data_IF_333917227285
#
_entry.id   IF_333917227285
#
_cell.length_a   1.000
_cell.length_b   1.000
_cell.length_c   1.000
_cell.angle_alpha   90.00
_cell.angle_beta   90.00
_cell.angle_gamma   90.00
#
_symmetry.space_group_name_H-M   'P 1'
#
loop_
_entity.id
_entity.type
_entity.pdbx_description
1 polymer ?
#
# COMPACT_ATOMS: atom_id res chain seq x y z
N UNK A 1 12.11 15.89 18.14
CA UNK A 1 12.93 14.64 18.11
C UNK A 1 12.47 13.22 18.19
N UNK A 2 11.58 13.37 19.21
CA UNK A 2 10.44 11.79 19.28
C UNK A 2 9.56 11.54 18.25
N UNK A 3 9.10 12.41 17.10
CA UNK A 3 7.97 12.07 16.14
C UNK A 3 9.11 11.46 14.67
N UNK A 4 10.21 12.03 14.48
CA UNK A 4 11.20 11.13 13.64
C UNK A 4 11.78 10.07 13.89
N UNK A 5 12.06 10.03 15.34
CA UNK A 5 12.66 8.81 15.48
C UNK A 5 11.39 7.67 15.48
N UNK A 6 9.94 7.64 16.13
CA UNK A 6 8.94 7.13 15.75
C UNK A 6 8.72 6.40 14.51
N UNK A 7 8.83 7.42 13.25
CA UNK A 7 8.57 7.33 11.71
C UNK A 7 9.90 5.99 11.36
N UNK A 8 11.37 6.32 11.92
CA UNK A 8 12.50 5.57 11.76
C UNK A 8 12.01 3.86 12.35
N UNK A 9 12.24 4.35 13.52
CA UNK A 9 11.51 2.38 14.02
C UNK A 9 10.30 2.17 13.15
N UNK A 10 9.54 2.90 12.80
CA UNK A 10 8.08 2.59 12.05
C UNK A 10 8.78 1.77 10.71
N UNK A 11 9.67 2.31 9.61
CA UNK A 11 10.52 2.23 8.85
C UNK A 11 11.07 1.34 9.06
N UNK A 12 12.05 0.74 9.92
CA UNK A 12 12.78 -0.03 10.00
C UNK A 12 12.27 -1.51 11.36
N UNK A 13 11.30 -1.32 10.77
CA UNK A 13 10.40 -3.05 11.70
C UNK A 13 10.54 -2.63 13.57
N UNK A 14 10.72 -1.70 13.96
CA UNK A 14 11.26 -2.06 15.54
C UNK A 14 10.08 -1.39 15.88
N UNK A 15 9.29 -0.95 15.92
CA UNK A 15 8.21 -0.35 16.63
C UNK A 15 6.89 -1.76 17.06
N UNK A 16 6.85 -1.60 18.22
CA UNK A 16 6.20 -2.22 19.09
C UNK A 16 4.77 -2.07 19.27
N UNK A 17 4.10 -2.67 19.85
CA UNK A 17 2.20 -2.46 19.69
C UNK A 17 1.79 -1.56 20.82
N UNK A 18 2.52 -1.44 21.73
CA UNK A 18 2.60 -0.01 22.67
C UNK A 18 2.26 1.06 22.08
N UNK A 19 3.74 0.94 21.55
CA UNK A 19 3.74 2.38 20.65
C UNK A 19 3.06 2.54 19.58
N UNK A 20 2.27 1.89 18.95
CA UNK A 20 1.28 1.83 17.72
C UNK A 20 -0.13 2.61 18.16
N UNK A 21 -0.60 1.88 19.55
CA UNK A 21 -1.39 2.37 20.29
C UNK A 21 -1.20 4.04 21.00
N UNK A 22 -0.20 4.69 21.20
CA UNK A 22 0.34 5.83 20.92
C UNK A 22 -0.18 6.93 20.29
N UNK A 23 -0.63 6.46 18.90
CA UNK A 23 -0.44 7.50 17.81
C UNK A 23 -1.74 8.29 18.44
N UNK A 24 -1.17 9.14 17.83
CA UNK A 24 -2.01 10.79 18.46
C UNK A 24 -2.04 11.81 16.97
N UNK A 25 -2.74 12.60 16.98
CA UNK A 25 -3.14 13.80 16.13
C UNK A 25 -2.05 14.36 15.53
N UNK A 26 -0.39 14.78 15.86
CA UNK A 26 0.50 14.68 16.08
C UNK A 26 1.14 14.10 14.94
N UNK A 27 1.14 12.72 15.02
CA UNK A 27 1.14 11.45 13.79
C UNK A 27 0.97 11.04 12.67
N UNK A 28 -0.43 11.56 12.85
CA UNK A 28 -1.35 11.61 11.39
C UNK A 28 -1.18 12.88 10.93
N UNK A 29 -0.80 13.70 11.17
CA UNK A 29 -0.69 15.32 10.32
C UNK A 29 0.55 15.10 9.53
N UNK A 30 1.96 14.83 10.42
CA UNK A 30 2.97 13.93 9.67
C UNK A 30 2.77 13.97 8.78
N UNK A 31 2.14 11.98 9.05
CA UNK A 31 1.99 11.22 8.00
C UNK A 31 1.18 12.07 6.86
N UNK A 32 0.34 12.77 7.01
CA UNK A 32 -0.74 13.40 5.79
C UNK A 32 0.16 14.58 4.95
N UNK A 33 0.66 15.23 5.78
CA UNK A 33 1.33 16.00 5.86
C UNK A 33 2.49 15.59 4.28
N UNK A 34 3.60 14.73 5.31
CA UNK A 34 4.55 13.65 4.43
C UNK A 34 4.07 13.28 3.12
N UNK A 35 2.80 12.65 2.93
CA UNK A 35 1.99 11.83 2.11
C UNK A 35 1.82 13.14 1.13
N UNK A 36 1.17 14.26 1.68
CA UNK A 36 1.07 15.51 0.49
C UNK A 36 2.34 16.06 0.12
N UNK A 37 3.37 16.36 0.56
CA UNK A 37 4.42 16.49 -0.15
C UNK A 37 5.14 15.53 -1.09
N UNK A 38 5.24 14.70 -0.69
CA UNK A 38 5.48 13.16 -1.53
C UNK A 38 4.78 13.73 -2.71
N UNK A 39 3.47 13.35 -2.62
CA UNK A 39 2.17 13.48 -3.60
C UNK A 39 2.31 14.47 -4.29
N UNK A 40 3.12 16.09 -4.09
CA UNK A 40 3.52 16.79 -4.89
C UNK A 40 4.51 16.69 -5.81
N UNK A 41 5.56 16.33 -5.63
CA UNK A 41 7.17 15.69 -6.08
C UNK A 41 6.90 14.70 -6.99
N UNK A 42 5.40 13.48 -7.11
CA UNK A 42 5.58 13.30 -8.12
C UNK A 42 4.49 13.64 -9.55
N UNK A 43 4.42 14.66 -9.27
CA UNK A 43 3.64 15.51 -10.56
C UNK A 43 4.25 16.63 -10.92
N UNK A 44 5.06 17.57 -10.03
CA UNK A 44 6.01 18.60 -9.96
C UNK A 44 6.81 19.10 -11.13
N UNK A 45 7.29 17.81 -12.29
CA UNK A 45 7.75 17.60 -13.69
C UNK A 45 6.96 17.58 -14.86
N UNK A 46 5.58 17.14 -14.51
CA UNK A 46 4.70 16.85 -15.53
C UNK A 46 3.35 17.82 -16.08
N UNK A 47 3.74 18.41 -16.88
CA UNK A 47 2.59 19.39 -17.28
C UNK A 47 1.86 18.98 -18.46
N UNK A 48 1.42 17.66 -17.88
CA UNK A 48 -0.25 17.02 -18.30
C UNK A 48 -0.85 17.16 -17.14
N UNK A 49 -0.59 17.18 -16.17
CA UNK A 49 -1.12 16.46 -14.63
C UNK A 49 -2.17 17.16 -14.62
N UNK A 50 -3.46 17.19 -13.84
CA UNK A 50 -4.22 17.93 -13.41
C UNK A 50 -3.79 18.87 -12.46
N UNK A 51 -4.41 20.15 -12.21
CA UNK A 51 -4.56 20.87 -10.68
C UNK A 51 -4.47 20.22 -9.37
N UNK A 52 -5.32 19.18 -9.81
CA UNK A 52 -5.59 17.97 -8.14
C UNK A 52 -3.73 17.18 -8.32
N UNK A 53 -3.54 16.88 -8.98
CA UNK A 53 -2.39 15.98 -8.98
C UNK A 53 -1.18 16.55 -8.82
N UNK A 54 -1.02 17.97 -9.37
CA UNK A 54 -0.15 18.91 -8.99
C UNK A 54 0.03 19.07 -7.82
N UNK A 55 -1.30 19.07 -7.16
CA UNK A 55 -1.58 19.79 -5.88
C UNK A 55 -1.40 18.69 -4.70
N UNK A 56 -1.04 17.58 -5.24
CA UNK A 56 -1.49 16.43 -4.05
C UNK A 56 -2.00 15.67 -3.59
N UNK A 57 -3.24 16.47 -3.95
CA UNK A 57 -4.49 15.81 -3.15
C UNK A 57 -5.13 14.75 -3.22
N UNK A 58 -4.66 13.44 -4.64
CA UNK A 58 -4.74 12.81 -5.08
C UNK A 58 -4.40 11.50 -3.99
N UNK A 59 -3.00 11.88 -3.60
CA UNK A 59 -2.35 11.01 -2.75
C UNK A 59 -3.09 11.02 -0.92
N UNK A 60 -3.49 12.56 -0.88
CA UNK A 60 -4.30 12.62 0.72
C UNK A 60 -5.45 11.42 0.46
N UNK A 61 -6.51 11.41 -0.73
CA UNK A 61 -7.00 10.86 -1.14
C UNK A 61 -7.09 9.47 -1.23
N UNK A 62 -6.19 8.97 -1.42
CA UNK A 62 -5.43 7.76 -2.00
C UNK A 62 -5.68 7.22 -0.50
N UNK A 63 -4.87 7.85 0.69
CA UNK A 63 -4.38 6.98 1.67
C UNK A 63 -5.79 6.60 2.93
N UNK A 64 -6.46 8.19 3.00
CA UNK A 64 -7.54 7.66 3.25
C UNK A 64 -8.84 6.77 3.00
N UNK A 65 -8.82 6.50 1.27
CA UNK A 65 -9.75 5.01 0.89
C UNK A 65 -8.46 3.97 1.26
N UNK A 66 -7.63 3.93 1.42
CA UNK A 66 -6.96 2.70 1.58
C UNK A 66 -6.78 2.50 2.89
N UNK A 67 -7.29 3.16 3.67
CA UNK A 67 -6.79 2.92 5.50
C UNK A 67 -8.60 2.68 5.65
N UNK A 68 -9.22 2.98 5.00
CA UNK A 68 -10.72 2.57 4.99
C UNK A 68 -11.15 1.42 4.66
N UNK A 69 -10.42 0.43 3.52
CA UNK A 69 -10.62 -0.34 2.83
C UNK A 69 -9.74 -1.46 3.59
N UNK A 70 -8.55 -1.39 4.00
CA UNK A 70 -7.41 -2.08 4.56
C UNK A 70 -8.32 -2.42 6.21
N UNK A 71 -9.12 -1.48 6.85
CA UNK A 71 -10.00 -1.13 8.16
C UNK A 71 -11.24 -2.07 8.02
N UNK A 72 -11.74 -2.32 6.68
CA UNK A 72 -13.21 -2.50 6.66
C UNK A 72 -12.91 -4.56 6.51
N UNK A 73 -11.65 -4.60 5.77
CA UNK A 73 -11.69 -5.78 5.28
C UNK A 73 -10.62 -6.59 7.02
N UNK A 74 -10.50 -6.24 7.78
CA UNK A 74 -10.16 -6.32 9.27
C UNK A 74 -11.13 -6.63 10.34
N UNK A 75 -12.19 -5.75 9.92
CA UNK A 75 -13.31 -5.85 10.88
C UNK A 75 -14.28 -6.46 11.38
N UNK A 76 -14.28 -7.86 10.33
CA UNK A 76 -14.62 -9.15 10.76
C UNK A 76 -13.90 -10.21 11.63
N UNK A 77 -12.33 -10.02 11.72
CA UNK A 77 -11.54 -10.54 12.55
C UNK A 77 -11.92 -9.98 14.08
N UNK A 78 -12.51 -9.05 13.99
CA UNK A 78 -12.65 -9.13 15.42
C UNK A 78 -11.56 -8.86 16.48
N UNK A 79 -10.74 -7.83 15.63
CA UNK A 79 -9.37 -7.17 16.77
C UNK A 79 -9.20 -6.34 17.75
N UNK A 80 -8.67 -6.79 19.12
CA UNK A 80 -8.68 -5.76 20.13
C UNK A 80 -8.29 -4.77 19.74
N UNK A 81 -9.14 -3.26 19.78
CA UNK A 81 -8.03 -1.73 19.87
C UNK A 81 -7.93 -1.54 18.10
N UNK A 82 -9.06 -2.21 17.52
CA UNK A 82 -9.05 -1.90 15.93
C UNK A 82 -9.75 -0.33 15.80
N UNK A 83 -9.04 0.76 15.43
CA UNK A 83 -9.61 1.44 14.99
C UNK A 83 -9.03 2.34 13.45
N UNK A 84 -9.92 2.67 12.86
CA UNK A 84 -9.22 3.42 11.59
C UNK A 84 -8.51 4.41 12.32
N UNK A 85 -8.72 5.38 12.96
CA UNK A 85 -7.44 6.20 12.81
C UNK A 85 -5.85 5.38 13.43
N UNK A 86 -5.69 4.38 13.97
CA UNK A 86 -4.36 3.61 14.02
C UNK A 86 -4.08 3.40 12.77
N UNK A 87 -5.24 2.39 12.05
CA UNK A 87 -4.90 2.08 10.67
C UNK A 87 -4.37 3.40 9.58
N UNK A 88 -5.20 4.25 10.11
CA UNK A 88 -4.74 5.79 8.20
C UNK A 88 -3.67 6.09 9.39
N UNK A 89 -3.08 6.37 10.69
CA UNK A 89 -2.08 7.05 11.15
C UNK A 89 -0.49 6.52 10.64
N UNK A 90 -0.95 4.80 10.78
CA UNK A 90 0.36 3.60 10.05
C UNK A 90 0.15 4.39 8.58
N UNK A 91 -0.65 3.88 7.92
CA UNK A 91 -0.86 4.17 6.22
C UNK A 91 -0.15 5.66 5.67
N UNK A 92 -0.39 6.64 6.19
CA UNK A 92 -0.16 7.68 6.28
C UNK A 92 1.58 8.07 6.57
N UNK A 93 1.99 7.37 8.07
CA UNK A 93 3.36 7.20 7.94
C UNK A 93 3.94 6.29 7.11
N UNK A 94 3.39 5.46 6.69
CA UNK A 94 4.46 4.66 5.55
C UNK A 94 4.31 4.88 4.27
N UNK A 95 3.81 6.52 3.82
CA UNK A 95 4.33 6.84 2.53
C UNK A 95 5.28 7.49 2.55
N UNK A 96 6.30 7.72 3.37
CA UNK A 96 7.74 8.72 3.43
C UNK A 96 8.95 7.87 2.08
N UNK A 97 8.69 6.46 2.45
CA UNK A 97 9.39 5.79 1.01
C UNK A 97 9.06 5.95 -0.24
N UNK A 98 7.90 6.38 -0.76
CA UNK A 98 7.12 6.90 -2.02
C UNK A 98 7.84 7.90 -2.11
N UNK A 99 8.62 8.79 -1.75
CA UNK A 99 9.86 10.02 -1.83
C UNK A 99 10.82 9.68 -3.03
N UNK A 100 10.99 8.37 -2.97
CA UNK A 100 11.61 7.58 -4.41
C UNK A 100 11.13 7.47 -6.15
N UNK A 101 9.73 7.89 -5.58
CA UNK A 101 9.07 8.57 -6.88
C UNK A 101 9.35 9.61 -7.13
N UNK A 102 9.43 10.69 -6.75
CA UNK A 102 9.65 11.99 -7.01
C UNK A 102 11.31 12.41 -7.07
N UNK A 103 11.86 11.59 -7.72
CA UNK A 103 13.48 11.18 -8.01
C UNK A 103 13.01 11.50 -9.96
N UNK A 104 13.17 12.77 -10.41
CA UNK A 104 13.34 12.34 -11.89
C UNK A 104 14.59 11.95 -12.33
N UNK A 105 14.47 10.68 -12.77
CA UNK A 105 15.57 9.85 -13.17
C UNK A 105 15.36 10.26 -14.67
N UNK A 106 14.93 10.56 -15.20
CA UNK A 106 14.53 11.30 -16.85
C UNK A 106 15.22 12.16 -17.27
N UNK A 107 15.55 12.81 -16.31
CA UNK A 107 16.59 13.91 -16.84
C UNK A 107 18.06 13.54 -16.83
N UNK A 108 18.13 12.33 -15.96
CA UNK A 108 19.97 11.57 -15.78
C UNK A 108 20.11 10.95 -17.05
N UNK A 109 19.32 9.94 -17.48
CA UNK A 109 19.69 8.72 -18.21
C UNK A 109 18.54 8.47 -19.15
N UNK A 110 19.02 7.74 -19.94
CA UNK A 110 17.89 7.53 -21.72
C UNK A 110 16.52 6.81 -21.32
N UNK A 111 15.71 7.10 -22.36
CA UNK A 111 14.73 6.75 -21.66
C UNK A 111 14.32 5.02 -21.31
N UNK A 112 14.93 4.04 -21.73
CA UNK A 112 15.04 2.77 -21.58
C UNK A 112 15.83 2.53 -20.16
N UNK A 113 16.85 3.16 -19.81
CA UNK A 113 17.34 3.03 -18.52
C UNK A 113 16.48 3.70 -17.06
N UNK A 114 15.98 4.75 -17.65
CA UNK A 114 15.24 5.56 -16.71
C UNK A 114 13.86 4.36 -16.39
N UNK A 115 13.02 4.63 -17.16
CA UNK A 115 12.12 3.21 -17.18
C UNK A 115 12.54 2.05 -16.34
N UNK A 116 13.23 1.49 -16.08
CA UNK A 116 13.78 0.61 -15.80
C UNK A 116 14.11 0.93 -14.30
N UNK A 117 14.48 1.59 -14.16
CA UNK A 117 15.09 2.75 -12.70
C UNK A 117 13.75 2.89 -12.16
N UNK A 118 12.36 3.13 -12.70
CA UNK A 118 11.19 3.40 -11.90
C UNK A 118 10.87 2.41 -11.84
N UNK A 119 10.61 1.32 -12.69
CA UNK A 119 10.00 0.00 -12.69
C UNK A 119 10.79 -0.49 -11.05
N UNK A 120 11.79 -0.10 -10.86
CA UNK A 120 13.10 -0.87 -9.47
C UNK A 120 12.16 -0.04 -8.52
N UNK A 121 12.07 1.21 -8.36
CA UNK A 121 11.30 2.13 -7.51
C UNK A 121 10.01 1.22 -7.02
N UNK A 122 9.35 1.21 -8.23
CA UNK A 122 7.97 0.43 -7.96
C UNK A 122 8.02 -0.06 -6.75
N UNK A 123 8.82 -1.66 -7.49
CA UNK A 123 8.92 -2.29 -6.81
C UNK A 123 9.19 -2.81 -5.35
N UNK A 124 10.66 -1.95 -4.72
CA UNK A 124 11.37 -1.80 -3.69
C UNK A 124 10.16 -1.71 -2.78
N UNK A 125 9.61 0.46 -3.08
CA UNK A 125 8.63 0.81 -2.41
C UNK A 125 7.07 0.14 -2.44
N UNK A 126 7.12 -0.73 -3.13
CA UNK A 126 5.66 -1.70 -3.03
C UNK A 126 5.79 -2.61 -1.80
N UNK A 127 6.92 -3.53 -2.54
CA UNK A 127 7.67 -4.55 -1.57
C UNK A 127 7.61 -3.85 -0.17
N UNK A 128 8.25 -2.75 0.07
CA UNK A 128 8.83 -1.98 1.60
C UNK A 128 7.17 -2.22 2.14
N UNK A 129 6.28 -1.55 1.78
CA UNK A 129 4.81 -0.85 1.90
C UNK A 129 4.54 -2.57 2.32
N UNK A 130 4.45 -3.34 1.32
CA UNK A 130 3.27 -4.59 1.83
C UNK A 130 4.53 -5.44 3.20
N UNK A 131 5.58 -5.13 3.15
CA UNK A 131 6.20 -5.88 4.57
C UNK A 131 6.06 -5.25 5.66
N UNK A 132 5.48 -3.42 5.28
CA UNK A 132 5.12 -3.15 6.40
C UNK A 132 3.81 -2.95 7.33
N UNK A 133 2.95 -3.46 5.96
CA UNK A 133 1.91 -3.92 6.58
C UNK A 133 1.54 -5.06 6.96
N UNK A 134 2.39 -6.15 6.80
CA UNK A 134 2.67 -7.85 7.09
C UNK A 134 3.11 -7.59 9.18
N UNK A 135 3.77 -6.63 9.02
CA UNK A 135 4.93 -6.39 10.72
C UNK A 135 3.98 -5.60 11.30
N UNK A 136 2.86 -5.08 11.01
CA UNK A 136 2.01 -3.77 11.56
C UNK A 136 0.74 -4.87 11.77
N UNK A 137 0.16 -5.84 11.30
CA UNK A 137 -0.53 -6.74 11.33
C UNK A 137 -0.20 -7.93 12.43
N UNK A 138 1.22 -8.10 12.04
CA UNK A 138 1.71 -9.29 13.04
C UNK A 138 2.19 -8.90 14.80
N UNK A 139 2.31 -7.95 14.78
CA UNK A 139 2.58 -6.81 16.07
C UNK A 139 1.45 -6.60 16.65
N UNK A 140 0.55 -5.94 15.97
CA UNK A 140 -0.76 -5.23 16.66
C UNK A 140 -1.97 -6.43 16.61
N UNK A 141 -2.35 -7.04 15.66
CA UNK A 141 -2.67 -8.15 15.98
C UNK A 141 -2.39 -9.94 16.55
N UNK A 142 -3.11 -10.41 17.20
CA UNK A 142 -2.98 -11.70 17.61
C UNK A 142 -3.42 -13.18 16.92
N UNK A 143 -3.11 -12.34 15.31
CA UNK A 143 -3.78 -13.27 14.11
C UNK A 143 -2.46 -14.33 14.09
N UNK A 144 -2.68 -15.14 13.40
CA UNK A 144 -1.83 -16.79 12.72
C UNK A 144 -1.14 -15.94 11.46
N UNK A 145 -0.20 -16.24 11.34
CA UNK A 145 0.81 -15.93 10.68
C UNK A 145 -0.06 -15.81 9.00
N UNK A 146 -0.52 -17.30 8.73
CA UNK A 146 -1.43 -17.54 7.60
C UNK A 146 -2.35 -16.67 7.59
N UNK A 147 -3.22 -16.39 8.21
CA UNK A 147 -4.61 -15.57 8.12
C UNK A 147 -3.80 -13.74 7.67
N UNK A 148 -2.61 -13.66 8.52
CA UNK A 148 -1.96 -12.42 8.11
C UNK A 148 -1.65 -12.05 6.57
N UNK A 149 -0.98 -13.16 6.24
CA UNK A 149 -0.53 -13.46 4.81
C UNK A 149 -1.77 -13.42 3.87
N UNK A 150 -2.69 -13.54 3.84
CA UNK A 150 -4.40 -13.97 3.44
C UNK A 150 -4.61 -12.54 3.38
N UNK A 151 -4.82 -11.57 4.66
CA UNK A 151 -5.46 -10.61 4.58
C UNK A 151 -4.74 -9.49 3.90
N UNK A 152 -2.84 -9.84 4.09
CA UNK A 152 -2.41 -8.58 3.29
C UNK A 152 -2.34 -8.97 1.65
N UNK A 153 -2.25 -10.13 1.36
CA UNK A 153 -1.87 -10.54 -0.18
C UNK A 153 -3.46 -10.01 -0.67
N UNK A 154 -4.65 -10.67 -0.29
CA UNK A 154 -6.05 -10.86 -0.11
C UNK A 154 -6.71 -9.19 -1.45
N UNK A 155 -6.10 -8.53 -0.52
CA UNK A 155 -6.69 -6.91 -1.28
C UNK A 155 -5.54 -6.29 -2.49
N UNK A 156 -4.77 -7.33 -2.52
CA UNK A 156 -3.62 -6.48 -3.87
C UNK A 156 -4.21 -7.37 -5.07
N UNK A 157 -4.17 -8.12 -4.84
CA UNK A 157 -4.70 -9.08 -6.14
C UNK A 157 -6.43 -8.71 -6.25
N UNK A 158 -7.01 -8.90 -5.03
CA UNK A 158 -8.63 -8.05 -5.67
C UNK A 158 -8.46 -6.92 -6.40
N UNK A 159 -7.88 -5.47 -5.94
CA UNK A 159 -7.57 -4.80 -6.92
C UNK A 159 -6.54 -4.69 -8.14
N UNK A 160 -5.87 -5.55 -7.92
CA UNK A 160 -5.48 -5.97 -9.76
C UNK A 160 -6.53 -6.39 -10.31
N UNK A 161 -6.87 -7.35 -9.76
CA UNK A 161 -8.15 -8.53 -10.60
C UNK A 161 -9.07 -7.62 -11.23
N UNK A 162 -9.11 -6.25 -10.38
CA UNK A 162 -10.50 -5.77 -10.67
C UNK A 162 -10.04 -4.63 -11.65
N UNK A 163 -8.94 -3.79 -11.30
CA UNK A 163 -8.37 -2.56 -12.52
C UNK A 163 -8.09 -3.34 -13.87
N UNK A 164 -7.87 -5.10 -13.38
CA UNK A 164 -7.70 -5.60 -15.22
C UNK A 164 -9.06 -6.08 -16.26
N UNK A 165 -10.18 -6.18 -15.03
CA UNK A 165 -11.38 -6.84 -15.67
C UNK A 165 -11.85 -5.25 -15.94
N UNK A 166 -12.03 -3.60 -15.72
CA UNK A 166 -12.14 -2.95 -16.09
C UNK A 166 -11.40 -2.30 -17.64
N UNK A 167 -10.14 -3.33 -17.90
CA UNK A 167 -9.17 -2.49 -18.74
C UNK A 167 -8.38 -1.45 -18.34
N UNK A 168 -8.72 -0.71 -17.07
CA UNK A 168 -7.91 0.15 -16.36
C UNK A 168 -6.37 0.00 -16.22
N UNK A 169 -5.93 -1.26 -15.95
CA UNK A 169 -4.47 -1.65 -15.90
C UNK A 169 -3.56 -0.81 -16.56
N UNK A 170 -3.79 -0.77 -17.51
CA UNK A 170 -2.44 0.34 -18.64
C UNK A 170 -2.89 1.48 -18.10
N UNK A 171 -4.20 2.60 -17.69
CA UNK A 171 -3.78 3.28 -17.41
C UNK A 171 -3.34 3.52 -15.52
N UNK A 172 -3.40 2.97 -14.92
CA UNK A 172 -2.84 2.48 -14.04
C UNK A 172 -1.52 2.70 -13.44
N UNK A 173 -0.94 2.05 -14.66
CA UNK A 173 0.56 1.67 -15.09
C UNK A 173 1.21 2.88 -15.15
N UNK A 174 0.29 3.30 -16.24
CA UNK A 174 0.89 4.63 -17.43
C UNK A 174 0.91 5.62 -16.06
N UNK A 175 0.14 5.88 -15.47
CA UNK A 175 0.30 6.84 -14.00
C UNK A 175 1.13 6.64 -13.23
N UNK A 176 1.33 5.17 -12.77
CA UNK A 176 2.26 4.84 -11.58
C UNK A 176 3.53 4.83 -12.23
N UNK A 177 3.77 4.08 -13.14
CA UNK A 177 5.55 3.80 -13.31
C UNK A 177 6.23 5.09 -14.42
N UNK A 178 5.14 6.19 -15.00
CA UNK A 178 6.05 7.23 -15.45
C UNK A 178 6.16 6.70 -17.32
N UNK A 179 5.49 5.65 -17.66
CA UNK A 179 5.50 4.76 -18.97
C UNK A 179 5.01 6.17 -20.00
N UNK A 180 6.21 7.23 -20.80
CA UNK A 180 5.36 8.33 -21.22
C UNK A 180 5.32 7.89 -22.75
N UNK A 181 5.58 7.06 -23.23
CA UNK A 181 5.58 6.55 -24.59
C UNK A 181 5.72 4.72 -24.70
N UNK A 182 4.42 3.89 -24.54
CA UNK A 182 4.51 2.56 -24.94
C UNK A 182 4.69 2.49 -26.41
N UNK A 183 6.10 1.89 -26.24
CA UNK A 183 6.53 0.90 -27.49
C UNK A 183 5.56 -0.56 -27.48
N UNK A 184 4.86 -1.30 -28.46
CA UNK A 184 4.24 -2.50 -28.34
C UNK A 184 5.14 -3.73 -27.72
N UNK A 185 6.53 -2.82 -27.42
CA UNK A 185 7.54 -4.02 -27.88
C UNK A 185 8.17 -4.35 -25.81
N UNK A 186 7.89 -3.60 -25.01
CA UNK A 186 8.16 -3.53 -23.38
C UNK A 186 7.74 -4.56 -22.87
N UNK A 187 9.56 -5.18 -21.83
CA UNK A 187 9.27 -5.96 -20.67
C UNK A 187 8.46 -5.42 -19.75
N UNK A 188 7.69 -4.43 -19.51
CA UNK A 188 6.81 -4.06 -18.62
C UNK A 188 5.24 -4.70 -18.91
N UNK A 189 4.99 -4.78 -20.56
CA UNK A 189 3.34 -5.54 -20.68
C UNK A 189 3.75 -6.90 -19.89
N UNK A 190 4.84 -7.30 -20.02
CA UNK A 190 5.19 -9.07 -19.85
C UNK A 190 4.90 -9.26 -18.16
N UNK A 191 5.19 -8.03 -17.41
CA UNK A 191 5.68 -7.80 -16.29
C UNK A 191 3.79 -7.89 -16.15
N UNK A 192 3.33 -6.28 -16.31
CA UNK A 192 2.04 -6.39 -16.17
C UNK A 192 1.33 -7.60 -16.17
N UNK A 193 1.04 -8.50 -17.86
CA UNK A 193 0.16 -9.68 -17.96
C UNK A 193 0.83 -10.59 -17.04
N UNK A 194 2.14 -10.74 -16.45
CA UNK A 194 2.23 -12.05 -15.51
C UNK A 194 1.63 -12.02 -14.05
N UNK A 195 1.49 -10.34 -13.70
CA UNK A 195 1.00 -9.63 -12.60
C UNK A 195 -0.31 -10.23 -12.57
N UNK A 196 -1.29 -9.50 -13.51
CA UNK A 196 -2.43 -10.04 -13.43
C UNK A 196 -3.33 -11.33 -13.44
N UNK A 197 -2.06 -12.12 -14.75
CA UNK A 197 -2.71 -14.02 -14.47
C UNK A 197 -2.41 -14.21 -13.03
N UNK A 198 -1.45 -13.75 -12.36
CA UNK A 198 -1.08 -14.15 -10.94
C UNK A 198 -2.11 -13.71 -9.80
N UNK A 199 -2.39 -12.11 -9.88
CA UNK A 199 -3.95 -11.79 -9.30
C UNK A 199 -4.98 -12.65 -9.55
N UNK A 200 -5.18 -12.86 -10.71
CA UNK A 200 -6.47 -13.85 -10.99
C UNK A 200 -6.26 -15.07 -10.43
N UNK A 201 -5.67 -15.70 -10.74
CA UNK A 201 -5.08 -17.28 -9.99
C UNK A 201 -5.08 -16.94 -8.80
N UNK A 202 -4.86 -16.15 -8.44
CA UNK A 202 -4.97 -16.01 -6.58
C UNK A 202 -5.59 -15.26 -5.87
N UNK A 203 -6.74 -14.67 -6.69
CA UNK A 203 -7.13 -14.10 -6.21
C UNK A 203 -9.03 -15.40 -5.27
N UNK A 204 -9.66 -15.91 -6.54
CA UNK A 204 -10.70 -16.81 -5.33
C UNK A 204 -9.73 -17.73 -4.72
N UNK A 205 -8.71 -18.57 -4.93
CA UNK A 205 -8.62 -18.96 -3.31
C UNK A 205 -8.14 -18.17 -2.09
N UNK A 206 -7.67 -17.09 -2.61
CA UNK A 206 -7.50 -16.04 -1.54
C UNK A 206 -8.90 -15.59 -0.56
N UNK A 207 -9.83 -15.72 -1.57
CA UNK A 207 -11.12 -15.09 -1.07
C UNK A 207 -11.63 -16.31 -0.09
N UNK A 208 -11.66 -17.54 -0.51
CA UNK A 208 -12.45 -18.70 0.26
C UNK A 208 -11.28 -18.73 1.22
N UNK A 209 -10.08 -18.60 1.56
CA UNK A 209 -9.26 -18.57 2.42
C UNK A 209 -9.27 -17.69 3.65
N UNK A 210 -9.67 -16.48 3.36
CA UNK A 210 -10.09 -15.29 3.83
C UNK A 210 -11.48 -15.68 4.63
N UNK A 211 -12.31 -16.11 3.83
CA UNK A 211 -13.55 -16.40 4.98
C UNK A 211 -13.62 -17.31 5.31
N UNK A 212 -12.55 -18.50 5.27
CA UNK A 212 -12.54 -19.85 6.52
C UNK A 212 -11.74 -19.09 7.35
N UNK A 213 -10.55 -18.27 7.23
CA UNK A 213 -10.26 -17.74 8.08
C UNK A 213 -10.90 -16.46 8.93
N UNK A 214 -12.00 -16.12 8.66
CA UNK A 214 -12.62 -15.10 9.42
C UNK A 214 -13.85 -16.13 10.31
N UNK A 215 -14.07 -17.59 10.03
CA UNK A 215 -15.01 -19.07 10.45
C UNK A 215 -14.08 -19.47 11.64
N UNK A 216 -13.17 -19.17 11.78
CA UNK A 216 -12.16 -19.92 12.52
C UNK A 216 -11.89 -19.28 13.88
N UNK A 217 -11.83 -17.80 13.37
CA UNK A 217 -11.42 -16.68 14.26
C UNK A 217 -12.63 -16.50 15.41
N UNK A 218 -14.33 -16.50 14.85
CA UNK A 218 -15.31 -16.50 15.12
C UNK A 218 -15.64 -17.83 16.07
N UNK A 219 -14.65 -18.88 15.63
CA UNK A 219 -15.22 -20.21 16.55
C UNK A 219 -14.21 -20.13 17.64
N UNK A 220 -12.78 -19.58 17.54
CA UNK A 220 -11.69 -19.38 18.34
C UNK A 220 -12.04 -18.57 19.82
N UNK A 221 -13.15 -17.55 19.44
CA UNK A 221 -13.45 -16.44 20.34
C UNK A 221 -14.54 -16.72 20.68
N UNK A 222 -15.57 -17.46 20.59
CA UNK A 222 -16.53 -18.24 21.12
C UNK A 222 -16.29 -18.91 22.26
N UNK A 223 -15.27 -20.30 22.19
CA UNK A 223 -14.81 -20.98 22.65
C UNK A 223 -14.26 -20.13 23.89
N UNK A 224 -13.68 -19.36 23.82
CA UNK A 224 -12.84 -18.27 24.84
C UNK A 224 -14.06 -17.90 25.71
N UNK A 225 -15.43 -17.63 25.54
CA UNK A 225 -16.57 -17.15 26.07
C UNK A 225 -17.50 -17.85 26.97
N UNK A 226 -17.06 -19.32 26.83
CA UNK A 226 -17.61 -20.52 27.33
C UNK A 226 -16.60 -21.29 28.04
#
# INVERSE_FOLDING_TARGET
MELARFILKLLTFKMTKQEMLTFNNKHLITGVAGTWIVGMGRYWDDPKASLLQHLGLGSVIYIFCLAAFIWLILLPFKINNWSYRIVLTFIALTSFPAIFYAIPVEQFYSIQTSNTINVWFLVIVALWRLCLLYYFLKHFTRLSDRAIMIVTLMPMCLIISVLTILNLQNAVFAVMGGLRNSTPHDASYAILNLLTFLSVLFAIPLLIAYGLGIYYRHKEIKKKLT
#
